data_IF_580401111307
#
_entry.id   IF_580401111307
#
_cell.length_a   1.000
_cell.length_b   1.000
_cell.length_c   1.000
_cell.angle_alpha   90.00
_cell.angle_beta   90.00
_cell.angle_gamma   90.00
#
_symmetry.space_group_name_H-M   'P 1'
#
loop_
_entity.id
_entity.type
_entity.pdbx_description
1 polymer ?
#
# COMPACT_ATOMS: atom_id res chain seq x y z
N UNK A 1 4.30 26.62 -26.49
CA UNK A 1 3.99 25.18 -26.11
C UNK A 1 3.18 24.74 -25.39
N UNK A 2 2.27 23.98 -26.49
CA UNK A 2 0.54 24.05 -26.36
C UNK A 2 0.42 22.30 -25.50
N UNK A 3 0.86 21.76 -24.93
CA UNK A 3 1.04 20.00 -24.57
C UNK A 3 0.06 20.10 -23.49
N UNK A 4 -1.18 19.54 -23.22
CA UNK A 4 -2.10 19.01 -22.48
C UNK A 4 -0.95 18.28 -21.32
N UNK A 5 -1.59 19.09 -19.75
CA UNK A 5 -0.59 17.91 -19.19
C UNK A 5 -1.62 17.48 -17.75
N UNK A 6 -1.52 16.43 -17.31
CA UNK A 6 -2.13 16.02 -15.55
C UNK A 6 -1.18 15.99 -14.84
N UNK A 7 -1.40 16.15 -13.58
CA UNK A 7 -0.06 15.76 -12.48
C UNK A 7 -1.26 15.53 -11.71
N UNK A 8 -0.73 14.12 -10.69
CA UNK A 8 -1.57 13.89 -9.40
C UNK A 8 -0.61 13.77 -8.36
N UNK A 9 -1.18 14.11 -7.22
CA UNK A 9 -0.38 14.09 -5.73
C UNK A 9 0.29 12.74 -5.63
N UNK A 10 0.46 13.05 -4.20
CA UNK A 10 1.37 11.86 -3.86
C UNK A 10 0.25 10.98 -2.13
N UNK A 11 0.09 9.47 -2.23
CA UNK A 11 -0.51 9.29 -1.26
C UNK A 11 0.11 8.98 -0.05
N UNK A 12 -0.65 9.01 1.40
CA UNK A 12 0.15 8.67 1.90
C UNK A 12 0.89 7.24 2.32
N UNK A 13 2.07 7.51 1.93
CA UNK A 13 3.15 6.70 2.17
C UNK A 13 3.15 5.07 3.29
N UNK A 14 2.81 6.04 4.57
CA UNK A 14 2.41 5.31 5.94
C UNK A 14 1.25 4.14 5.54
N UNK A 15 0.35 4.50 4.88
CA UNK A 15 -0.85 3.66 4.58
C UNK A 15 -0.76 2.55 4.50
N UNK A 16 -0.16 2.47 3.32
CA UNK A 16 0.45 1.24 2.82
C UNK A 16 0.41 -0.17 3.01
N UNK A 17 0.63 -0.86 2.68
CA UNK A 17 0.53 -2.84 3.45
C UNK A 17 1.65 -2.77 3.87
N UNK A 18 3.00 -2.30 3.57
CA UNK A 18 4.31 -2.50 3.63
C UNK A 18 4.69 -1.98 5.10
N UNK A 19 3.65 -1.09 5.82
CA UNK A 19 3.84 -0.66 6.94
C UNK A 19 2.82 -0.70 8.12
N UNK A 20 1.55 -1.43 7.33
CA UNK A 20 0.21 -0.85 8.23
C UNK A 20 -0.49 -3.30 8.09
N UNK A 21 0.22 -3.87 8.10
CA UNK A 21 0.31 -5.23 8.32
C UNK A 21 0.51 -5.80 9.63
N UNK A 22 1.69 -5.45 9.52
CA UNK A 22 2.24 -6.34 10.72
C UNK A 22 1.82 -6.09 11.87
N UNK A 23 2.12 -4.72 12.22
CA UNK A 23 1.51 -4.03 13.75
C UNK A 23 -0.21 -4.49 14.04
N UNK A 24 -1.05 -4.06 13.09
CA UNK A 24 -2.08 -4.66 13.14
C UNK A 24 -2.38 -5.98 13.03
N UNK A 25 -2.18 -7.09 12.73
CA UNK A 25 -1.99 -8.60 12.62
C UNK A 25 -1.49 -8.83 14.58
N UNK A 26 -0.67 -8.37 14.67
CA UNK A 26 -0.16 -8.82 16.16
C UNK A 26 -1.21 -8.17 16.84
N UNK A 27 -1.61 -6.83 16.38
CA UNK A 27 -3.07 -6.21 17.81
C UNK A 27 -4.18 -7.23 17.83
N UNK A 28 -4.44 -7.36 16.90
CA UNK A 28 -5.63 -8.52 16.66
C UNK A 28 -5.15 -9.48 16.88
N UNK A 29 -3.83 -10.26 17.59
CA UNK A 29 -3.76 -11.31 18.13
C UNK A 29 -3.38 -11.27 19.37
N UNK A 30 -3.75 -9.80 19.98
CA UNK A 30 -3.73 -9.32 21.61
C UNK A 30 -2.23 -8.79 22.17
N UNK A 31 -1.56 -8.92 21.02
CA UNK A 31 -0.17 -7.86 21.13
C UNK A 31 0.10 -6.50 21.22
N UNK A 32 0.37 -5.55 21.62
CA UNK A 32 -0.22 -4.12 21.82
C UNK A 32 1.25 -3.44 21.81
N UNK A 33 2.39 -4.50 21.81
CA UNK A 33 3.70 -3.84 22.15
C UNK A 33 4.99 -4.80 21.51
N UNK A 34 5.91 -4.64 21.22
CA UNK A 34 6.80 -5.23 20.96
C UNK A 34 8.73 -4.55 21.84
N UNK A 35 9.58 -5.55 20.60
CA UNK A 35 10.81 -4.60 22.34
C UNK A 35 11.68 -4.23 21.00
N UNK A 36 12.13 -3.36 20.92
CA UNK A 36 12.57 -3.02 19.54
C UNK A 36 13.89 -2.08 20.06
N UNK A 37 14.72 -2.18 18.89
CA UNK A 37 16.20 -1.14 19.13
C UNK A 37 15.57 -0.02 18.41
N UNK A 38 15.51 1.36 18.94
CA UNK A 38 15.45 2.76 18.38
C UNK A 38 16.75 3.24 17.36
N UNK A 39 16.53 4.48 16.92
CA UNK A 39 17.17 4.64 16.21
C UNK A 39 18.32 5.29 16.56
N UNK A 40 18.59 5.58 18.18
CA UNK A 40 19.27 5.71 19.16
C UNK A 40 20.39 4.76 19.91
N UNK A 41 20.25 3.38 19.37
CA UNK A 41 20.45 2.21 19.68
C UNK A 41 19.78 1.56 20.73
N UNK A 42 18.79 2.41 21.87
CA UNK A 42 18.74 2.16 23.00
C UNK A 42 17.36 0.99 22.57
N UNK A 43 17.28 0.00 23.37
CA UNK A 43 16.09 -1.03 23.40
C UNK A 43 15.16 -0.92 24.14
N UNK A 44 13.79 -0.81 23.64
CA UNK A 44 12.96 -0.15 24.21
C UNK A 44 11.53 -1.07 23.98
N UNK A 45 10.17 -1.32 25.05
CA UNK A 45 9.15 -1.78 24.68
C UNK A 45 8.44 -0.56 23.78
N UNK A 46 7.77 -0.76 22.79
CA UNK A 46 7.35 -0.01 21.87
C UNK A 46 5.64 0.23 21.13
N UNK A 47 5.28 0.70 21.67
CA UNK A 47 3.41 0.55 21.42
C UNK A 47 3.22 0.46 19.81
N UNK A 48 2.31 -0.63 19.67
CA UNK A 48 2.56 -0.77 17.89
C UNK A 48 0.93 0.28 17.54
N UNK A 49 0.54 1.39 18.53
CA UNK A 49 -0.59 2.36 18.64
C UNK A 49 0.54 3.32 18.13
N UNK A 50 1.36 3.97 18.55
CA UNK A 50 2.04 4.24 18.15
C UNK A 50 3.65 4.48 16.92
N UNK A 51 4.05 3.32 16.73
CA UNK A 51 4.75 2.53 16.31
C UNK A 51 4.20 2.11 14.52
N UNK A 52 4.88 1.64 13.71
CA UNK A 52 4.76 0.90 12.40
C UNK A 52 5.58 -0.17 12.62
N UNK A 53 5.31 -1.65 11.76
CA UNK A 53 5.88 -2.80 11.70
C UNK A 53 6.36 -2.66 10.34
N UNK A 54 7.40 -2.97 9.66
CA UNK A 54 7.47 -3.10 8.40
C UNK A 54 6.77 -4.85 7.91
N UNK A 55 6.41 -5.11 7.10
CA UNK A 55 6.60 -7.01 6.47
C UNK A 55 7.89 -7.41 6.75
N UNK A 56 8.83 -6.35 6.60
CA UNK A 56 10.33 -7.42 6.56
C UNK A 56 10.53 -7.52 8.45
N UNK A 57 9.74 -7.25 9.55
CA UNK A 57 9.61 -7.37 10.51
C UNK A 57 9.16 -8.72 10.68
N UNK A 58 8.47 -9.28 9.71
CA UNK A 58 7.65 -10.41 9.93
C UNK A 58 9.00 -12.00 10.08
N UNK A 59 9.53 -11.69 9.29
CA UNK A 59 11.12 -12.38 9.35
C UNK A 59 11.65 -12.26 10.74
N UNK A 60 11.84 -11.52 11.24
CA UNK A 60 12.74 -11.40 12.75
C UNK A 60 11.34 -11.57 13.58
N UNK A 61 10.43 -11.29 14.08
CA UNK A 61 9.27 -12.18 14.63
C UNK A 61 9.32 -13.38 14.51
N UNK A 62 9.20 -13.91 13.27
CA UNK A 62 9.62 -15.55 13.19
C UNK A 62 10.89 -16.61 13.40
N UNK A 63 11.97 -15.55 13.61
CA UNK A 63 12.69 -15.89 14.49
C UNK A 63 13.00 -15.91 16.01
N UNK A 64 11.78 -15.40 16.91
CA UNK A 64 11.74 -14.65 17.84
C UNK A 64 12.00 -13.65 18.40
N UNK A 65 12.40 -12.97 17.64
CA UNK A 65 12.71 -11.26 18.19
C UNK A 65 11.64 -10.83 18.52
N UNK A 66 11.97 -9.30 19.43
CA UNK A 66 10.69 -8.37 19.14
C UNK A 66 9.38 -8.59 20.73
N UNK A 67 10.49 -10.18 21.63
CA UNK A 67 9.63 -10.60 22.53
C UNK A 67 10.33 -10.24 23.72
N UNK A 68 11.71 -9.67 24.10
CA UNK A 68 12.61 -9.41 24.91
C UNK A 68 13.57 -8.73 24.62
N UNK A 69 14.34 -8.34 25.78
CA UNK A 69 14.85 -7.28 25.70
C UNK A 69 16.76 -7.67 25.40
N UNK A 70 16.32 -9.08 25.34
CA UNK A 70 17.65 -9.81 24.74
C UNK A 70 17.65 -9.81 23.53
N UNK A 71 16.21 -9.65 22.78
CA UNK A 71 15.88 -10.27 21.78
C UNK A 71 15.14 -8.74 20.91
N UNK A 72 15.49 -7.87 20.57
CA UNK A 72 14.94 -6.76 20.07
C UNK A 72 14.56 -6.81 18.70
N UNK A 73 13.34 -6.68 18.20
CA UNK A 73 13.52 -6.29 16.58
C UNK A 73 15.02 -5.33 16.08
N UNK A 74 15.22 -5.10 15.04
CA UNK A 74 16.35 -4.31 14.33
C UNK A 74 15.50 -3.07 14.09
N UNK A 75 16.25 -1.47 14.13
CA UNK A 75 15.27 -0.53 13.86
C UNK A 75 14.95 -0.21 12.76
N UNK A 76 15.74 -1.18 11.65
CA UNK A 76 15.85 -1.20 10.06
C UNK A 76 14.02 -1.49 10.12
N UNK A 77 13.04 -2.42 10.81
CA UNK A 77 12.16 -3.14 10.74
C UNK A 77 10.82 -2.24 11.57
N UNK A 78 11.38 -1.06 11.96
CA UNK A 78 10.13 -0.21 12.63
C UNK A 78 10.84 0.97 12.30
N UNK A 79 8.66 1.67 12.53
CA UNK A 79 9.13 3.04 11.84
C UNK A 79 8.77 3.45 12.75
N UNK A 80 9.33 4.68 13.75
CA UNK A 80 8.71 5.08 14.89
C UNK A 80 8.37 6.37 14.75
N UNK A 81 7.45 6.94 15.65
CA UNK A 81 5.78 8.10 15.73
C UNK A 81 6.51 9.39 14.95
N UNK A 82 8.29 9.25 15.50
CA UNK A 82 8.84 10.64 14.61
C UNK A 82 8.93 10.33 12.98
N UNK A 83 9.47 9.24 12.52
CA UNK A 83 9.68 9.15 11.68
C UNK A 83 8.54 8.99 10.82
N UNK A 84 7.01 8.45 11.18
CA UNK A 84 5.97 8.20 10.32
C UNK A 84 5.62 10.04 10.45
N UNK A 85 5.47 10.80 11.24
CA UNK A 85 5.02 12.48 11.48
C UNK A 85 6.05 13.36 10.36
N UNK A 86 7.10 12.94 10.66
CA UNK A 86 7.99 12.96 9.27
C UNK A 86 7.76 13.10 7.90
N UNK A 87 7.42 11.43 7.47
CA UNK A 87 7.38 11.22 6.44
C UNK A 87 5.43 11.83 6.17
N UNK A 88 4.98 11.80 7.48
CA UNK A 88 3.87 12.72 6.62
C UNK A 88 3.51 14.00 6.19
N UNK A 89 4.66 15.05 7.22
CA UNK A 89 4.81 16.08 6.83
C UNK A 89 5.92 16.54 5.08
N UNK A 90 6.59 15.42 5.43
CA UNK A 90 7.27 15.81 3.66
C UNK A 90 6.23 15.26 2.86
N UNK A 91 4.78 14.21 2.71
CA UNK A 91 3.96 14.25 1.86
C UNK A 91 3.31 15.17 1.46
N UNK A 92 2.75 15.84 2.76
CA UNK A 92 2.16 17.11 2.84
C UNK A 92 2.76 17.93 1.69
N UNK A 93 3.79 18.33 2.42
CA UNK A 93 4.84 19.12 1.45
C UNK A 93 4.55 19.56 0.00
N UNK A 94 4.90 17.79 -0.19
CA UNK A 94 5.06 17.70 -1.56
C UNK A 94 3.35 17.77 -2.27
N UNK A 95 2.67 17.24 -2.14
CA UNK A 95 1.18 17.47 -2.22
C UNK A 95 0.87 19.13 -2.32
N UNK A 96 1.35 20.15 -1.28
CA UNK A 96 1.02 21.46 -1.46
C UNK A 96 1.95 22.18 -2.49
N UNK A 97 3.01 21.60 -3.02
CA UNK A 97 3.86 22.14 -3.89
C UNK A 97 3.29 21.85 -5.17
N UNK A 98 3.08 20.46 -5.35
CA UNK A 98 1.88 20.32 -6.83
C UNK A 98 1.19 20.73 -6.59
N UNK A 99 0.20 21.04 -5.92
CA UNK A 99 -1.08 22.00 -5.88
C UNK A 99 -1.04 23.49 -6.64
N UNK A 100 0.45 23.84 -5.73
CA UNK A 100 0.50 25.42 -6.15
C UNK A 100 1.26 25.39 -7.64
N UNK A 101 1.95 24.77 -8.46
CA UNK A 101 2.66 24.15 -9.38
C UNK A 101 1.46 24.50 -10.22
N UNK A 102 0.81 23.19 -9.71
CA UNK A 102 -0.79 22.69 -10.80
C UNK A 102 -1.76 24.19 -10.87
N UNK A 103 -1.95 24.75 -9.75
CA UNK A 103 -2.91 25.85 -9.98
C UNK A 103 -1.99 27.32 -10.35
N UNK A 104 -1.09 27.46 -10.48
CA UNK A 104 -0.30 28.81 -11.51
C UNK A 104 -0.24 28.38 -13.18
N UNK A 105 -0.29 26.79 -13.32
CA UNK A 105 -0.31 26.52 -14.86
C UNK A 105 -1.71 25.85 -15.62
N UNK A 106 -2.36 25.98 -14.70
CA UNK A 106 -3.76 25.94 -14.91
C UNK A 106 -4.01 24.61 -14.84
N UNK A 107 -3.25 23.38 -14.63
CA UNK A 107 -3.10 21.85 -14.96
C UNK A 107 -4.39 21.38 -14.03
N UNK A 108 -5.15 20.24 -14.15
CA UNK A 108 -5.87 19.44 -13.15
C UNK A 108 -4.88 18.57 -12.53
N UNK A 109 -5.16 18.35 -11.46
CA UNK A 109 -4.77 17.76 -11.00
C UNK A 109 -5.71 16.28 -10.09
N UNK A 110 -4.81 15.16 -10.03
CA UNK A 110 -5.69 14.04 -9.78
C UNK A 110 -5.17 13.41 -8.71
N UNK A 111 -6.01 13.25 -7.20
CA UNK A 111 -6.14 13.48 -6.03
C UNK A 111 -6.03 11.76 -5.54
N UNK A 112 -4.63 11.52 -6.08
CA UNK A 112 -4.55 9.92 -5.74
C UNK A 112 -4.68 9.89 -3.65
N UNK A 113 -4.11 10.89 -3.28
CA UNK A 113 -3.99 11.04 -1.93
C UNK A 113 -5.14 10.84 -1.40
N UNK A 114 -6.72 11.42 -1.77
CA UNK A 114 -8.15 11.16 -1.52
C UNK A 114 -8.48 9.68 -1.33
N UNK A 115 -8.19 9.38 -3.21
CA UNK A 115 -8.38 8.03 -3.55
C UNK A 115 -8.13 6.97 -3.08
N UNK A 116 -6.85 6.87 -1.96
CA UNK A 116 -6.68 5.59 -1.26
C UNK A 116 -6.84 5.85 0.39
N UNK A 117 -6.96 7.09 0.51
CA UNK A 117 -7.19 7.22 1.36
C UNK A 117 -9.22 6.51 1.89
N UNK A 118 -9.58 6.93 0.64
CA UNK A 118 -11.25 6.33 0.68
C UNK A 118 -11.09 5.17 0.38
N UNK A 119 -10.34 4.16 -0.21
CA UNK A 119 -10.25 2.60 -0.35
C UNK A 119 -10.08 2.22 0.86
N UNK A 120 -9.02 2.33 1.50
CA UNK A 120 -8.21 2.00 2.78
C UNK A 120 -9.32 1.83 3.58
N UNK A 121 -10.48 3.22 3.51
CA UNK A 121 -11.64 3.33 4.53
C UNK A 121 -12.65 2.18 3.92
N UNK A 122 -13.38 2.16 2.96
CA UNK A 122 -14.62 2.41 2.49
C UNK A 122 -14.14 0.70 1.12
N UNK A 123 -13.39 0.38 1.08
CA UNK A 123 -12.91 -0.07 -0.69
C UNK A 123 -13.18 0.45 -1.74
N UNK A 124 -13.17 -0.34 -2.84
CA UNK A 124 -13.63 -0.22 -4.13
C UNK A 124 -14.38 -0.76 -4.79
N UNK A 125 -15.45 -0.86 -5.58
CA UNK A 125 -16.07 -2.46 -6.67
C UNK A 125 -16.19 -1.44 -7.87
N UNK A 126 -15.88 -1.69 -8.36
CA UNK A 126 -15.34 -1.48 -9.83
C UNK A 126 -14.88 -2.68 -10.93
N UNK A 127 -15.61 -2.67 -12.29
CA UNK A 127 -16.18 -3.50 -13.01
C UNK A 127 -15.92 -5.37 -12.45
N UNK A 128 -17.17 -5.19 -11.70
CA UNK A 128 -18.12 -6.43 -10.79
C UNK A 128 -16.79 -7.40 -9.95
N UNK A 129 -15.89 -6.15 -9.68
CA UNK A 129 -14.65 -6.53 -8.51
C UNK A 129 -14.68 -5.78 -7.36
N UNK A 130 -14.52 -6.36 -5.84
CA UNK A 130 -13.95 -5.83 -4.97
C UNK A 130 -12.32 -5.79 -4.71
N UNK A 131 -12.25 -4.49 -4.20
CA UNK A 131 -10.82 -3.75 -3.83
C UNK A 131 -10.86 -3.28 -2.90
N UNK A 132 -9.53 -3.45 -1.74
CA UNK A 132 -9.16 -2.47 -0.99
C UNK A 132 -7.69 -2.64 -0.77
N UNK A 133 -7.15 -2.28 0.12
CA UNK A 133 -5.50 -2.35 0.45
C UNK A 133 -5.10 -2.66 1.32
N UNK A 134 -5.96 -3.95 1.48
CA UNK A 134 -5.15 -5.18 2.75
C UNK A 134 -4.02 -6.13 1.76
N UNK A 135 -3.21 -6.45 2.05
CA UNK A 135 -2.14 -7.20 2.01
C UNK A 135 -2.62 -8.41 1.45
N UNK A 136 -2.42 -8.93 0.77
CA UNK A 136 -2.41 -10.09 -0.41
C UNK A 136 -3.62 -10.30 -0.95
N UNK A 137 -4.97 -10.01 -0.05
CA UNK A 137 -6.60 -9.91 -0.45
C UNK A 137 -6.83 -8.86 -1.08
N UNK A 138 -6.45 -7.85 -0.75
CA UNK A 138 -7.40 -6.61 -1.10
C UNK A 138 -6.62 -6.39 -2.77
N UNK A 139 -6.31 -7.04 -3.51
CA UNK A 139 -5.81 -6.44 -5.46
C UNK A 139 -5.37 -5.64 -5.68
N UNK A 140 -5.41 -4.55 -4.85
CA UNK A 140 -4.48 -3.43 -5.34
C UNK A 140 -3.24 -3.26 -5.30
N UNK A 141 -2.37 -3.81 -4.23
CA UNK A 141 -1.00 -4.01 -3.78
C UNK A 141 -0.30 -5.15 -4.06
N UNK A 142 0.94 -4.89 -4.59
CA UNK A 142 1.80 -6.35 -4.67
C UNK A 142 1.95 -7.26 -3.35
N UNK A 143 3.30 -8.20 -3.69
CA UNK A 143 3.08 -8.85 -2.58
C UNK A 143 4.45 -8.17 -1.87
N UNK A 144 5.47 -6.96 -2.27
CA UNK A 144 6.22 -6.26 -1.70
C UNK A 144 5.24 -5.21 -0.42
N UNK A 145 3.53 -4.88 -0.53
CA UNK A 145 3.08 -4.54 -0.24
C UNK A 145 3.36 -2.88 -0.64
N UNK A 146 4.10 -2.67 -1.23
CA UNK A 146 4.30 -1.16 -1.78
C UNK A 146 3.87 -0.71 -3.57
N UNK A 147 4.24 -1.57 -4.39
CA UNK A 147 3.93 -1.01 -5.90
C UNK A 147 2.15 -1.96 -6.17
N UNK A 148 1.29 -1.12 -6.78
CA UNK A 148 0.11 -1.56 -6.80
C UNK A 148 0.54 -2.83 -7.72
N UNK A 149 -0.81 -3.78 -8.10
CA UNK A 149 -1.14 -4.58 -9.10
C UNK A 149 -1.33 -3.93 -10.24
N UNK A 150 -0.84 -4.76 -11.85
CA UNK A 150 -1.93 -4.78 -12.52
C UNK A 150 -3.07 -4.03 -12.67
N UNK A 151 -3.86 -4.75 -12.06
CA UNK A 151 -5.42 -4.31 -11.75
C UNK A 151 -5.02 -2.81 -11.05
N UNK A 152 -4.49 -2.51 -9.91
CA UNK A 152 -4.16 -1.51 -9.41
C UNK A 152 -3.94 -0.39 -10.15
N UNK A 153 -2.22 -0.49 -11.24
CA UNK A 153 -2.07 0.67 -12.07
C UNK A 153 -3.34 0.61 -13.07
N UNK A 154 -4.31 -0.52 -13.61
CA UNK A 154 -5.67 0.21 -14.30
C UNK A 154 -6.74 1.25 -13.74
N UNK A 155 -6.77 1.10 -12.41
CA UNK A 155 -7.65 1.48 -11.38
C UNK A 155 -7.36 3.39 -11.25
N UNK A 156 -5.93 3.23 -11.20
CA UNK A 156 -4.86 4.62 -11.01
C UNK A 156 -4.91 5.32 -12.47
N UNK A 157 -4.58 4.37 -14.12
CA UNK A 157 -4.78 5.14 -15.13
C UNK A 157 -6.36 5.59 -15.17
N UNK A 158 -7.31 5.03 -14.78
CA UNK A 158 -9.41 5.39 -14.70
C UNK A 158 -9.05 6.69 -13.82
N UNK A 159 -8.80 6.66 -13.08
CA UNK A 159 -8.81 8.03 -12.66
C UNK A 159 -7.59 9.53 -13.30
N UNK A 160 -6.52 8.98 -13.85
CA UNK A 160 -6.44 9.89 -15.14
C UNK A 160 -7.22 10.61 -15.95
N UNK A 161 -7.46 9.24 -16.42
CA UNK A 161 -8.45 9.24 -17.69
C UNK A 161 -9.83 9.85 -17.48
N UNK A 162 -10.60 9.94 -15.99
CA UNK A 162 -11.25 10.47 -16.02
C UNK A 162 -10.97 12.10 -15.62
N UNK A 163 -9.98 12.61 -14.94
CA UNK A 163 -9.53 13.37 -14.81
C UNK A 163 -9.46 14.59 -16.38
N UNK A 164 -8.45 13.67 -17.52
CA UNK A 164 -7.84 14.27 -18.62
C UNK A 164 -9.31 14.67 -19.39
N UNK A 165 -10.38 13.56 -19.38
CA UNK A 165 -11.73 13.38 -20.78
C UNK A 165 -12.56 14.61 -19.37
N UNK A 166 -12.40 14.86 -18.06
CA UNK A 166 -13.17 16.19 -17.54
C UNK A 166 -12.78 17.88 -17.86
N UNK A 167 -11.41 17.68 -17.70
CA UNK A 167 -10.89 19.05 -18.05
C UNK A 167 -10.29 19.58 -19.49
N UNK A 168 -10.07 18.51 -20.17
CA UNK A 168 -9.63 18.58 -22.15
C UNK A 168 -10.80 18.08 -23.00
N UNK A 169 -11.79 17.88 -22.09
CA UNK A 169 -12.86 16.99 -23.09
C UNK A 169 -12.84 15.74 -24.33
N UNK A 170 -11.54 15.38 -23.82
CA UNK A 170 -11.25 14.21 -24.67
C UNK A 170 -12.28 12.49 -24.39
N UNK A 171 -12.26 11.94 -25.50
CA UNK A 171 -13.03 10.54 -25.28
C UNK A 171 -12.08 9.42 -25.29
N UNK A 172 -11.05 9.30 -24.12
CA UNK A 172 -10.30 8.22 -23.57
C UNK A 172 -11.19 7.36 -22.93
N UNK A 173 -11.67 6.18 -23.22
CA UNK A 173 -12.66 5.13 -22.95
C UNK A 173 -11.54 4.24 -21.97
N UNK A 174 -12.49 4.23 -20.52
CA UNK A 174 -12.00 3.44 -19.58
C UNK A 174 -11.40 2.43 -19.84
N UNK A 175 -10.33 1.98 -19.05
CA UNK A 175 -9.76 0.63 -19.02
C UNK A 175 -10.90 -0.27 -18.20
N UNK A 176 -11.27 -1.57 -18.75
CA UNK A 176 -11.85 -2.28 -18.05
C UNK A 176 -10.98 -3.52 -17.04
N UNK A 177 -11.15 -3.06 -15.45
CA UNK A 177 -10.01 -3.77 -14.88
C UNK A 177 -10.42 -5.34 -14.64
N UNK A 178 -11.69 -5.51 -14.96
CA UNK A 178 -11.78 -7.16 -14.80
C UNK A 178 -10.74 -7.94 -15.78
N UNK A 179 -10.17 -7.29 -17.15
CA UNK A 179 -9.66 -7.99 -18.23
C UNK A 179 -8.24 -7.94 -17.78
N UNK A 180 -7.62 -6.89 -16.99
CA UNK A 180 -6.74 -7.35 -16.46
C UNK A 180 -5.98 -8.70 -15.50
N UNK A 181 -4.77 -9.09 -15.65
CA UNK A 181 -4.36 -10.40 -14.74
C UNK A 181 -4.51 -9.67 -13.37
N UNK A 182 -4.91 -10.32 -12.74
CA UNK A 182 -5.15 -10.27 -11.43
C UNK A 182 -3.94 -10.72 -10.56
N UNK A 183 -3.81 -10.20 -8.74
CA UNK A 183 -2.56 -10.44 -8.07
C UNK A 183 -3.36 -12.40 -8.06
N UNK A 184 -2.00 -12.91 -7.01
CA UNK A 184 -2.18 -14.11 -7.05
C UNK A 184 -3.07 -14.28 -5.66
N UNK A 185 -4.66 -15.03 -5.90
CA UNK A 185 -5.80 -15.31 -4.87
C UNK A 185 -5.43 -16.13 -4.09
N UNK A 186 -4.60 -16.08 -3.06
CA UNK A 186 -5.05 -17.08 -2.22
C UNK A 186 -6.12 -17.28 -1.38
N UNK A 187 -6.75 -18.46 -2.19
CA UNK A 187 -8.34 -18.81 -1.87
C UNK A 187 -8.31 -19.59 -1.41
N UNK A 188 -8.52 -19.56 0.01
CA UNK A 188 -9.19 -20.76 0.99
C UNK A 188 -8.63 -21.95 0.35
N UNK A 189 -7.72 -22.78 0.10
CA UNK A 189 -7.26 -24.32 -0.16
C UNK A 189 -7.18 -24.96 1.42
N UNK A 190 -7.87 -25.10 1.89
CA UNK A 190 -7.56 -26.16 3.22
C UNK A 190 -6.62 -27.18 2.55
N UNK A 191 -5.35 -26.77 2.78
CA UNK A 191 -3.98 -27.79 2.50
C UNK A 191 -3.83 -28.68 3.68
N UNK A 192 -4.85 -29.53 3.64
CA UNK A 192 -4.54 -30.89 4.15
C UNK A 192 -3.00 -31.43 3.48
N UNK A 193 -2.39 -32.35 4.34
CA UNK A 193 -0.81 -32.87 4.29
C UNK A 193 -0.91 -33.54 2.83
N UNK A 194 -2.36 -33.93 1.87
CA UNK A 194 -2.20 -34.90 0.62
C UNK A 194 -2.34 -33.91 -0.37
N UNK A 195 -2.71 -32.65 -0.47
CA UNK A 195 -3.42 -31.85 -1.82
C UNK A 195 -2.03 -31.20 -2.54
N UNK A 196 -1.62 -31.86 -3.26
CA UNK A 196 -0.92 -30.65 -3.94
C UNK A 196 -1.98 -29.86 -4.65
N UNK A 197 -1.06 -28.76 -4.80
CA UNK A 197 -1.30 -27.44 -5.40
C UNK A 197 -1.73 -27.65 -6.92
N UNK A 198 -3.07 -27.88 -7.35
CA UNK A 198 -2.65 -28.10 -9.11
C UNK A 198 -2.80 -26.55 -9.43
N UNK A 199 -1.48 -25.62 -9.87
CA UNK A 199 -1.55 -24.38 -10.17
C UNK A 199 -1.61 -24.44 -11.44
N UNK A 200 -2.85 -23.98 -12.08
CA UNK A 200 -3.18 -23.94 -13.72
C UNK A 200 -1.56 -23.14 -14.35
N UNK A 201 -1.67 -24.05 -15.30
CA UNK A 201 -0.19 -23.50 -16.08
C UNK A 201 0.04 -22.26 -16.77
N UNK A 202 0.60 -21.67 -16.19
CA UNK A 202 0.84 -19.88 -16.20
C UNK A 202 0.70 -19.24 -15.12
N UNK A 203 -0.23 -19.80 -14.13
CA UNK A 203 -0.44 -19.07 -12.71
C UNK A 203 0.66 -17.98 -12.86
N UNK A 204 2.04 -18.31 -12.73
CA UNK A 204 3.10 -17.94 -12.21
C UNK A 204 3.84 -16.58 -13.41
N UNK A 205 3.47 -17.10 -14.55
CA UNK A 205 3.85 -15.98 -15.42
C UNK A 205 3.52 -14.78 -15.55
N UNK A 206 2.40 -14.27 -14.93
CA UNK A 206 2.42 -12.82 -14.72
C UNK A 206 2.19 -12.49 -13.17
N UNK A 207 3.08 -13.03 -12.77
CA UNK A 207 3.61 -12.86 -10.97
C UNK A 207 5.06 -11.37 -11.27
N UNK A 208 4.36 -10.32 -11.30
CA UNK A 208 5.39 -9.24 -11.76
C UNK A 208 5.97 -9.45 -10.20
N UNK A 209 7.51 -9.31 -9.77
CA UNK A 209 8.07 -8.76 -8.83
C UNK A 209 8.29 -7.95 -8.41
#
# INVERSE_FOLDING_TARGET
TGAKVVIANIPDVTSIPFFNTVGPTLMASGTNAVVGTKADGSIALLSLTENFLTLQASAELAAGKGTALDKPLSNGVILDASEIAVAKQIVTAYNQAIAGLAAAKNYPVVDINAFFTNIAANGLFVDGLNFSTQYVSGGIFSLDGVHPTSRGYGIIANEFIKVINSKYKAAIPLINVSTIPGSLVLAGAKLNKKTILNFPQGMFDNILF
#
